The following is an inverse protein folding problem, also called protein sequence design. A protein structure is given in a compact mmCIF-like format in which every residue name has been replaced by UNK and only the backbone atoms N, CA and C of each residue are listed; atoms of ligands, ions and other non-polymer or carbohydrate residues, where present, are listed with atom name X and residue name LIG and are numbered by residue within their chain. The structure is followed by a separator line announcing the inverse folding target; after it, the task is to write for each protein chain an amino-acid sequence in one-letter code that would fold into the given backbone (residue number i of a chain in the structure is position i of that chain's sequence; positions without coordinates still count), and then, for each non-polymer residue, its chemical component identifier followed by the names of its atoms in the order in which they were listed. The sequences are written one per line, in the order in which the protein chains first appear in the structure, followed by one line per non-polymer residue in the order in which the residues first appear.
data_IF_245602339764
#
_entry.id   IF_245602339764
#
_cell.length_a   1.000
_cell.length_b   1.000
_cell.length_c   1.000
_cell.angle_alpha   90.00
_cell.angle_beta   90.00
_cell.angle_gamma   90.00
#
_symmetry.space_group_name_H-M   'P 1'
#
loop_
_entity.id
_entity.type
_entity.pdbx_description
1 polymer ?
#
# COMPACT_ATOMS: atom_id res chain seq x y z
N UNK A 1 11.31 7.40 13.31
CA UNK A 1 12.12 7.39 12.28
C UNK A 1 10.14 7.71 11.26
N UNK A 2 10.83 8.36 10.22
CA UNK A 2 9.42 8.96 9.11
C UNK A 2 9.64 7.67 8.19
N UNK A 3 8.45 7.11 8.33
CA UNK A 3 8.40 5.84 7.22
C UNK A 3 7.04 6.14 6.03
N UNK A 4 7.36 6.28 5.08
CA UNK A 4 6.30 6.11 3.76
C UNK A 4 5.57 5.18 3.49
N UNK A 5 4.00 5.10 3.72
CA UNK A 5 3.26 4.26 3.38
C UNK A 5 2.64 4.39 1.87
N UNK A 6 3.00 2.76 0.67
CA UNK A 6 2.52 3.59 -0.78
C UNK A 6 1.32 3.14 -0.87
N UNK A 7 0.62 4.16 -0.28
CA UNK A 7 -1.11 4.17 -0.29
C UNK A 7 -1.74 5.68 -0.51
N UNK A 8 -2.93 5.55 -1.29
CA UNK A 8 -3.61 6.57 -0.97
C UNK A 8 -5.23 6.55 0.39
N UNK A 9 -4.93 5.23 0.60
CA UNK A 9 -6.11 5.02 1.75
C UNK A 9 -5.64 5.19 3.16
N UNK A 10 -6.48 6.62 3.86
CA UNK A 10 -6.44 7.03 4.79
C UNK A 10 -6.18 6.15 6.14
N UNK A 11 -7.45 5.17 5.47
CA UNK A 11 -7.77 4.07 6.90
C UNK A 11 -6.57 2.83 7.03
N UNK A 12 -5.84 3.21 6.25
CA UNK A 12 -4.49 2.11 6.65
C UNK A 12 -3.44 2.95 6.67
N UNK A 13 -3.16 4.44 6.82
CA UNK A 13 -1.98 5.23 7.44
C UNK A 13 -2.82 5.68 8.89
N UNK A 14 -4.19 5.43 9.31
CA UNK A 14 -4.43 5.25 10.43
C UNK A 14 -3.93 4.13 11.56
N UNK A 15 -4.33 2.50 10.75
CA UNK A 15 -3.74 1.10 11.05
C UNK A 15 -2.55 1.47 11.32
N UNK A 16 -1.66 1.32 10.76
CA UNK A 16 0.08 1.57 9.92
C UNK A 16 0.46 2.34 11.64
N UNK A 17 -0.41 3.87 11.50
CA UNK A 17 0.12 4.51 12.58
C UNK A 17 0.06 4.03 13.99
N UNK A 18 -1.28 3.38 14.31
CA UNK A 18 -1.46 2.67 15.52
C UNK A 18 -0.51 1.53 15.59
N UNK A 19 0.01 0.42 14.72
CA UNK A 19 0.75 -0.51 14.96
C UNK A 19 2.53 -0.07 15.22
N UNK A 20 2.74 1.19 14.30
CA UNK A 20 3.85 1.38 14.87
C UNK A 20 4.30 3.30 16.00
N UNK A 21 3.77 3.05 16.77
CA UNK A 21 3.79 4.57 17.35
C UNK A 21 4.76 5.38 17.73
N UNK A 22 5.99 4.74 17.73
CA UNK A 22 7.11 4.94 17.69
C UNK A 22 7.89 5.88 16.30
N UNK A 23 7.11 5.93 15.56
CA UNK A 23 7.54 5.85 13.95
C UNK A 23 6.21 7.18 13.39
N UNK A 24 6.61 8.12 12.54
CA UNK A 24 6.09 8.71 11.88
C UNK A 24 5.38 8.17 10.59
N UNK A 25 4.23 7.56 10.52
CA UNK A 25 3.41 7.43 9.11
C UNK A 25 3.27 8.37 8.44
N UNK A 26 3.46 8.40 6.82
CA UNK A 26 3.21 9.58 5.80
C UNK A 26 3.23 8.74 4.79
N UNK A 27 1.82 9.30 3.78
CA UNK A 27 0.86 8.72 2.61
C UNK A 27 1.53 10.38 1.91
N UNK A 28 1.88 9.67 0.70
CA UNK A 28 2.19 11.00 -0.71
C UNK A 28 1.47 11.72 -0.80
N UNK A 29 -0.13 11.57 -0.37
CA UNK A 29 -0.96 12.80 -0.35
C UNK A 29 -0.65 13.88 0.96
N UNK A 30 0.39 13.47 1.93
CA UNK A 30 0.76 14.18 3.19
C UNK A 30 1.78 15.50 2.56
N UNK A 31 2.28 15.05 1.45
CA UNK A 31 3.14 15.57 0.89
C UNK A 31 3.31 16.25 -0.42
N UNK A 32 1.58 16.34 -0.70
CA UNK A 32 1.52 16.86 -2.03
C UNK A 32 2.19 15.26 -3.83
N UNK A 33 2.28 14.62 -3.26
CA UNK A 33 3.03 13.63 -4.02
C UNK A 33 1.58 12.60 -4.89
N UNK A 34 1.23 13.03 -6.28
CA UNK A 34 0.66 12.57 -6.73
C UNK A 34 0.91 11.19 -6.99
N UNK A 35 0.32 9.94 -6.52
CA UNK A 35 0.42 8.59 -6.74
C UNK A 35 -0.76 7.55 -6.93
N UNK A 36 -0.43 6.83 -8.20
CA UNK A 36 -1.58 6.71 -8.55
C UNK A 36 -0.96 5.14 -9.79
N UNK A 37 0.15 4.39 -8.98
CA UNK A 37 0.87 3.64 -9.34
C UNK A 37 0.11 2.24 -10.21
N UNK A 38 0.55 1.87 -11.47
CA UNK A 38 -0.53 0.92 -12.20
C UNK A 38 -0.18 -0.59 -11.62
N UNK A 39 -1.15 -1.14 -11.06
CA UNK A 39 -1.10 -2.80 -10.93
C UNK A 39 -1.44 -3.88 -11.07
N UNK A 40 -0.30 -3.89 -12.11
CA UNK A 40 -0.15 -4.97 -13.10
C UNK A 40 0.50 -6.24 -12.22
N UNK A 41 0.70 -6.32 -11.26
CA UNK A 41 0.79 -8.14 -10.57
C UNK A 41 -0.45 -8.69 -10.37
N UNK A 42 -0.28 -10.51 -10.75
CA UNK A 42 -0.51 -11.36 -10.39
C UNK A 42 -0.76 -12.09 -9.15
N UNK A 43 0.07 -10.99 -7.96
CA UNK A 43 -0.52 -11.31 -6.68
C UNK A 43 -0.47 -10.22 -5.48
N UNK A 44 -0.72 -10.32 -4.31
CA UNK A 44 -1.17 -9.10 -3.31
C UNK A 44 0.94 -8.96 -3.35
N UNK A 45 1.70 -9.72 -3.70
CA UNK A 45 2.60 -9.33 -2.83
C UNK A 45 3.39 -8.68 -3.90
N UNK A 46 3.04 -8.68 -5.33
CA UNK A 46 3.64 -7.84 -6.81
C UNK A 46 3.06 -6.99 -6.75
N UNK A 47 2.15 -6.42 -6.20
CA UNK A 47 1.09 -5.29 -6.72
C UNK A 47 1.46 -4.24 -5.60
N UNK A 48 1.99 -4.90 -4.11
CA UNK A 48 2.38 -4.10 -3.07
C UNK A 48 3.56 -3.78 -3.12
N UNK A 49 4.54 -4.68 -3.82
CA UNK A 49 6.06 -4.36 -4.08
C UNK A 49 6.08 -2.98 -5.34
N UNK A 50 5.30 -3.46 -6.22
CA UNK A 50 4.88 -2.48 -7.31
C UNK A 50 4.88 -0.81 -6.36
N UNK A 51 3.88 -0.96 -5.97
CA UNK A 51 3.76 0.35 -5.34
C UNK A 51 4.77 0.86 -3.75
N UNK A 52 5.24 0.05 -3.52
CA UNK A 52 6.84 0.44 -2.69
C UNK A 52 7.79 0.84 -3.71
N UNK A 53 8.17 0.36 -4.83
CA UNK A 53 9.13 0.56 -5.26
C UNK A 53 8.87 1.67 -6.10
N UNK A 54 7.91 2.40 -6.36
CA UNK A 54 7.16 3.43 -7.18
C UNK A 54 7.20 4.80 -6.25
N UNK A 55 6.89 4.75 -5.00
CA UNK A 55 7.08 5.36 -3.99
C UNK A 55 8.83 6.11 -3.61
N UNK A 56 9.31 4.65 -3.72
CA UNK A 56 10.50 4.85 -3.02
C UNK A 56 11.28 5.80 -4.22
N UNK A 57 11.01 5.78 -5.50
CA UNK A 57 11.71 6.40 -6.74
C UNK A 57 11.94 7.95 -6.16
N UNK A 58 10.41 7.99 -5.30
CA UNK A 58 10.56 9.56 -5.69
C UNK A 58 10.86 9.74 -4.08
N UNK A 59 10.42 9.23 -3.22
CA UNK A 59 11.01 10.11 -1.96
C UNK A 59 12.45 9.32 -1.05
N UNK A 60 12.87 8.54 -1.67
CA UNK A 60 14.50 7.93 -1.90
C UNK A 60 14.74 7.65 0.01
N UNK A 61 13.23 7.13 0.93
CA UNK A 61 13.15 6.97 2.12
C UNK A 61 12.32 5.63 2.25
N UNK A 62 12.90 4.81 3.64
CA UNK A 62 11.96 3.27 3.84
C UNK A 62 10.39 4.06 3.50
N UNK A 63 10.13 2.49 2.89
CA UNK A 63 8.47 2.17 2.21
C UNK A 63 8.14 1.48 2.18
N UNK A 64 6.89 1.51 2.85
CA UNK A 64 6.09 0.31 3.56
C UNK A 64 4.84 0.29 2.79
N UNK A 65 4.54 -1.21 1.82
CA UNK A 65 3.14 -0.68 0.73
C UNK A 65 3.16 -1.97 1.46
N UNK A 66 1.14 -2.14 1.16
CA UNK A 66 0.31 -3.47 1.68
C UNK A 66 -0.86 -3.07 0.19
N UNK A 67 -0.99 -4.54 -0.16
CA UNK A 67 -2.12 -4.86 -0.74
C UNK A 67 -3.15 -6.09 -0.14
N UNK A 68 -4.30 -5.60 -0.31
CA UNK A 68 -4.96 -6.29 0.54
C UNK A 68 -6.32 -7.02 -0.99
N UNK A 69 -7.03 -8.07 -0.10
CA UNK A 69 -8.39 -8.53 -0.77
C UNK A 69 -9.30 -9.13 -0.02
N UNK A 70 -10.34 -9.70 -0.01
CA UNK A 70 -10.63 -11.16 0.38
C UNK A 70 -10.71 -12.26 -0.79
N UNK A 71 -10.46 -13.34 -0.19
CA UNK A 71 -10.05 -14.29 -0.70
C UNK A 71 -11.35 -15.32 -0.29
N UNK A 72 -12.44 -16.08 -0.96
CA UNK A 72 -13.62 -17.08 -0.83
C UNK A 72 -13.27 -18.39 -1.40
N UNK A 73 -13.12 -19.20 -0.20
CA UNK A 73 -12.38 -20.61 -0.83
C UNK A 73 -13.80 -21.48 -1.91
N UNK A 74 -15.32 -20.76 -1.12
CA UNK A 74 -16.23 -21.26 -2.13
C UNK A 74 -16.43 -20.59 -3.66
N UNK A 75 -15.66 -19.62 -3.78
CA UNK A 75 -15.09 -18.80 -5.13
C UNK A 75 -14.16 -19.27 -5.73
N UNK A 76 -13.12 -20.23 -4.90
CA UNK A 76 -11.92 -20.56 -5.73
C UNK A 76 -10.78 -19.51 -5.53
N UNK A 77 -10.96 -18.52 -4.09
CA UNK A 77 -10.16 -17.31 -4.06
C UNK A 77 -10.44 -15.74 -4.50
N UNK A 78 -11.69 -15.74 -5.62
CA UNK A 78 -11.84 -14.68 -5.82
C UNK A 78 -12.65 -14.14 -4.72
N UNK A 79 -12.91 -12.16 -4.41
CA UNK A 79 -12.30 -12.10 -5.74
C UNK A 79 -11.22 -11.90 -5.97
N UNK A 80 -10.09 -12.08 -4.76
CA UNK A 80 -8.68 -11.86 -4.96
C UNK A 80 -8.18 -10.57 -4.61
N UNK A 81 -7.19 -10.64 -5.75
CA UNK A 81 -6.65 -8.69 -6.27
C UNK A 81 -7.58 -7.95 -6.68
N UNK A 82 -8.64 -8.52 -7.31
CA UNK A 82 -9.87 -7.50 -7.76
C UNK A 82 -10.68 -6.76 -6.98
N UNK A 83 -10.55 -7.40 -5.33
CA UNK A 83 -11.59 -6.60 -4.34
C UNK A 83 -11.67 -5.48 -4.32
N UNK A 84 -10.88 -4.58 -4.81
CA UNK A 84 -11.28 -2.94 -4.64
C UNK A 84 -11.80 -2.55 -6.41
N UNK A 85 -12.06 -3.81 -6.98
CA UNK A 85 -12.92 -2.87 -8.51
C UNK A 85 -13.70 -3.91 -8.88
#
# INVERSE_FOLDING_TARGET
MKIYLATGNLNKKREVSELFPEHTIVIPKDEGIGFDPEETGSTFYENSLIKAKALWEIVRSPVLADDSGICADALNGAPGIFSSR
#
